data_IF_105784681274
#
_entry.id   IF_105784681274
#
_cell.length_a   1.000
_cell.length_b   1.000
_cell.length_c   1.000
_cell.angle_alpha   90.00
_cell.angle_beta   90.00
_cell.angle_gamma   90.00
#
_symmetry.space_group_name_H-M   'P 1'
#
loop_
_entity.id
_entity.type
_entity.pdbx_description
1 polymer ?
#
# COMPACT_ATOMS: atom_id res chain seq x y z
N UNK A 1 1.32 -40.17 -7.70
CA UNK A 1 1.92 -39.51 -6.78
C UNK A 1 2.36 -38.49 -7.75
N UNK A 2 3.71 -38.98 -8.73
CA UNK A 2 4.62 -37.65 -9.08
C UNK A 2 3.59 -36.82 -9.75
N UNK A 3 2.35 -37.07 -10.80
CA UNK A 3 1.86 -36.30 -11.47
C UNK A 3 1.06 -35.41 -11.01
N UNK A 4 0.58 -35.42 -9.57
CA UNK A 4 -0.01 -35.29 -8.76
C UNK A 4 0.28 -33.63 -7.92
N UNK A 5 1.81 -34.28 -7.47
CA UNK A 5 2.81 -33.29 -6.84
C UNK A 5 3.43 -32.08 -7.65
N UNK A 6 3.39 -32.59 -9.38
CA UNK A 6 3.84 -31.91 -10.73
C UNK A 6 2.59 -30.95 -10.50
N UNK A 7 1.34 -31.03 -10.62
CA UNK A 7 0.15 -30.36 -10.65
C UNK A 7 0.29 -29.20 -9.86
N UNK A 8 0.21 -29.67 -8.72
CA UNK A 8 0.59 -28.75 -7.50
C UNK A 8 1.49 -27.39 -7.79
N UNK A 9 2.62 -27.96 -8.04
CA UNK A 9 3.69 -26.71 -8.08
C UNK A 9 3.46 -26.41 -9.41
N UNK A 10 2.88 -26.17 -10.31
CA UNK A 10 1.96 -25.42 -11.57
C UNK A 10 1.27 -24.52 -11.05
N UNK A 11 0.49 -25.30 -9.98
CA UNK A 11 -0.34 -24.28 -9.12
C UNK A 11 -0.18 -23.29 -8.87
N UNK A 12 0.94 -23.65 -7.41
CA UNK A 12 1.69 -22.54 -7.18
C UNK A 12 2.28 -20.93 -7.87
N UNK A 13 2.49 -21.91 -8.93
CA UNK A 13 3.66 -20.75 -9.24
C UNK A 13 2.71 -19.44 -10.29
N UNK A 14 1.40 -19.69 -10.58
CA UNK A 14 0.69 -19.59 -11.28
C UNK A 14 0.40 -17.78 -10.06
N UNK A 15 0.17 -18.35 -8.96
CA UNK A 15 -0.19 -17.70 -7.84
C UNK A 15 0.38 -15.99 -7.59
N UNK A 16 1.47 -16.67 -7.76
CA UNK A 16 2.56 -15.55 -8.24
C UNK A 16 2.85 -14.64 -8.92
N UNK A 17 2.70 -14.95 -9.83
CA UNK A 17 2.26 -14.40 -11.31
C UNK A 17 1.45 -13.68 -11.64
N UNK A 18 0.28 -13.64 -11.03
CA UNK A 18 -0.66 -12.67 -11.04
C UNK A 18 -0.56 -11.88 -9.63
N UNK A 19 0.14 -11.77 -9.05
CA UNK A 19 0.15 -10.79 -8.14
C UNK A 19 1.27 -9.87 -8.69
N UNK A 20 2.22 -9.95 -9.52
CA UNK A 20 3.00 -9.33 -10.02
C UNK A 20 2.40 -8.52 -11.12
N UNK A 21 1.07 -9.17 -11.97
CA UNK A 21 0.89 -8.51 -13.23
C UNK A 21 -0.15 -7.62 -12.15
N UNK A 22 -1.19 -7.73 -11.44
CA UNK A 22 -1.91 -6.84 -10.78
C UNK A 22 -1.00 -5.58 -10.18
N UNK A 23 -0.24 -5.41 -9.84
CA UNK A 23 1.01 -4.04 -9.52
C UNK A 23 1.25 -3.67 -10.82
N UNK A 24 1.94 -3.89 -11.81
CA UNK A 24 2.67 -3.53 -12.61
C UNK A 24 1.35 -3.24 -14.03
N UNK A 25 0.29 -3.78 -13.89
CA UNK A 25 -0.83 -3.18 -14.37
C UNK A 25 -1.15 -1.81 -14.04
N UNK A 26 -1.14 -1.09 -12.46
CA UNK A 26 -1.85 0.00 -11.97
C UNK A 26 -0.57 0.78 -11.22
N UNK A 27 0.29 0.47 -10.66
CA UNK A 27 1.27 0.56 -10.14
C UNK A 27 2.85 1.19 -11.37
N UNK A 28 3.43 2.26 -10.93
CA UNK A 28 4.73 2.44 -11.39
C UNK A 28 5.79 2.27 -10.50
N UNK A 29 6.58 1.00 -10.68
CA UNK A 29 7.64 0.60 -9.92
C UNK A 29 8.73 1.46 -10.13
N UNK A 30 8.78 2.70 -11.29
CA UNK A 30 9.99 3.60 -11.68
C UNK A 30 9.60 4.87 -10.82
N UNK A 31 8.37 5.02 -10.25
CA UNK A 31 7.99 6.58 -9.73
C UNK A 31 7.58 5.92 -7.88
N UNK A 32 8.81 5.66 -7.24
CA UNK A 32 8.77 5.92 -5.92
C UNK A 32 8.53 7.16 -5.23
N UNK A 33 7.84 7.20 -4.25
CA UNK A 33 7.02 8.37 -3.88
C UNK A 33 7.05 8.06 -1.89
N UNK A 34 7.65 9.22 -1.31
CA UNK A 34 7.42 9.12 0.09
C UNK A 34 7.08 10.52 0.44
N UNK A 35 5.33 10.27 1.32
CA UNK A 35 4.62 11.08 1.34
C UNK A 35 4.46 10.74 2.88
N UNK A 36 5.26 12.54 3.57
CA UNK A 36 4.89 12.66 5.06
C UNK A 36 3.29 13.94 5.10
N UNK A 37 2.11 12.66 5.98
CA UNK A 37 1.14 13.36 5.72
C UNK A 37 0.46 13.02 7.22
N UNK A 38 -0.58 13.30 7.12
CA UNK A 38 -1.23 13.21 8.36
C UNK A 38 -2.63 12.58 7.47
N UNK A 39 -2.81 11.07 8.27
CA UNK A 39 -3.94 10.24 8.07
C UNK A 39 -5.44 11.46 8.18
N UNK A 40 -6.72 10.85 7.32
CA UNK A 40 -7.51 11.34 6.76
C UNK A 40 -9.16 10.77 7.32
N UNK A 41 -8.43 9.39 6.97
CA UNK A 41 -9.56 7.89 7.13
C UNK A 41 -8.83 6.96 6.65
N UNK A 42 -9.55 5.72 6.73
CA UNK A 42 -8.82 4.61 6.85
C UNK A 42 -9.75 2.96 6.47
N UNK A 43 -9.64 2.57 4.69
CA UNK A 43 -11.06 1.46 4.71
C UNK A 43 -10.27 0.29 5.06
N UNK A 44 -10.97 -0.36 5.76
CA UNK A 44 -10.55 -1.53 5.85
C UNK A 44 -11.47 -2.24 5.22
N UNK A 45 -10.91 -2.49 4.36
CA UNK A 45 -11.95 -3.69 3.14
C UNK A 45 -11.02 -4.79 2.35
N UNK A 46 -11.60 -5.53 1.94
CA UNK A 46 -11.30 -6.41 1.08
C UNK A 46 -11.00 -6.52 -0.33
N UNK A 47 -10.49 -6.25 -1.14
CA UNK A 47 -8.94 -7.02 -1.24
C UNK A 47 -7.67 -6.13 -0.60
N UNK A 48 -8.02 -4.79 -0.69
CA UNK A 48 -7.19 -3.78 0.47
C UNK A 48 -7.37 -2.73 0.68
N UNK A 49 -6.72 -2.70 1.83
CA UNK A 49 -7.18 -2.07 3.10
C UNK A 49 -6.43 -0.58 2.15
N UNK A 50 -7.29 0.72 2.23
CA UNK A 50 -6.74 2.23 1.64
C UNK A 50 -6.33 3.21 3.17
N UNK A 51 -5.51 3.90 2.86
CA UNK A 51 -5.18 4.69 3.86
C UNK A 51 -4.92 6.25 3.14
N UNK A 52 -5.83 7.02 3.31
CA UNK A 52 -5.92 8.36 3.08
C UNK A 52 -5.13 8.74 3.67
N UNK A 53 -4.18 10.26 3.12
CA UNK A 53 -3.43 11.16 3.53
C UNK A 53 -3.93 12.20 2.83
N UNK A 54 -3.90 13.41 4.24
CA UNK A 54 -3.34 14.86 3.71
C UNK A 54 -2.07 15.48 3.53
N UNK A 55 -1.46 15.60 2.10
CA UNK A 55 -0.14 15.83 1.80
C UNK A 55 0.40 17.04 2.09
N UNK A 56 1.01 18.07 2.55
CA UNK A 56 1.32 19.52 2.33
C UNK A 56 2.37 19.52 1.29
N UNK A 57 2.32 20.15 -0.02
CA UNK A 57 3.51 20.08 -0.80
C UNK A 57 4.52 21.12 0.14
N UNK A 58 5.20 21.34 -0.83
CA UNK A 58 6.40 22.82 -0.37
C UNK A 58 5.85 24.10 -1.34
N UNK A 59 5.09 24.28 -1.78
CA UNK A 59 4.30 25.69 -1.96
C UNK A 59 3.28 25.47 -0.75
N UNK A 60 2.86 24.46 0.00
CA UNK A 60 1.56 24.54 0.66
C UNK A 60 0.45 24.46 0.34
N UNK A 61 0.33 23.92 -0.83
CA UNK A 61 -0.92 23.01 -1.10
C UNK A 61 -0.96 21.77 -0.79
N UNK A 62 -2.31 21.61 -0.22
CA UNK A 62 -3.04 20.21 0.43
C UNK A 62 -3.15 19.83 -0.95
N UNK A 63 -2.90 18.01 -0.78
CA UNK A 63 -2.77 16.84 -2.10
C UNK A 63 -3.63 15.53 -1.01
N UNK A 64 -4.52 15.15 -1.47
CA UNK A 64 -5.27 13.90 -0.79
C UNK A 64 -4.52 12.87 -1.75
N UNK A 65 -4.06 12.12 -0.98
CA UNK A 65 -3.71 10.48 -1.25
C UNK A 65 -4.06 9.19 -0.68
N UNK A 66 -4.60 8.44 -2.00
CA UNK A 66 -4.79 7.27 -1.24
C UNK A 66 -4.19 5.85 -1.72
N UNK A 67 -3.59 5.43 -0.25
CA UNK A 67 -2.33 4.83 -0.45
C UNK A 67 -3.00 3.15 -0.31
N UNK A 68 -2.62 2.49 -1.22
CA UNK A 68 -3.05 0.80 -1.00
C UNK A 68 -2.34 0.64 0.06
N UNK A 69 -2.97 -0.43 0.65
CA UNK A 69 -2.05 -1.39 1.67
C UNK A 69 -2.25 -2.55 1.22
N UNK A 70 -2.07 -3.44 2.09
CA UNK A 70 -2.42 -5.33 1.76
C UNK A 70 -3.73 -5.41 2.39
N UNK A 71 -4.31 -6.72 2.54
CA UNK A 71 -5.48 -7.21 3.33
C UNK A 71 -5.67 -6.83 4.29
N UNK A 72 -6.82 -6.36 5.21
CA UNK A 72 -6.94 -5.95 6.72
C UNK A 72 -6.36 -7.33 7.74
N UNK A 73 -6.30 -8.11 6.90
CA UNK A 73 -5.45 -9.36 7.72
C UNK A 73 -4.10 -9.15 8.01
N UNK A 74 -3.69 -8.74 6.58
CA UNK A 74 -2.36 -8.75 6.57
C UNK A 74 -1.63 -7.70 6.85
N UNK A 75 -2.53 -6.57 7.53
CA UNK A 75 -2.09 -5.50 8.18
C UNK A 75 -1.86 -5.57 9.51
N UNK A 76 -3.14 -6.37 10.32
CA UNK A 76 -3.12 -7.22 11.52
C UNK A 76 -1.88 -7.75 11.83
N UNK A 77 -1.06 -8.82 10.62
CA UNK A 77 0.14 -9.66 11.55
C UNK A 77 1.53 -8.12 11.28
N UNK A 78 1.22 -7.70 10.47
CA UNK A 78 2.21 -6.44 10.27
C UNK A 78 2.37 -5.68 11.61
N UNK A 79 1.53 -5.60 12.31
CA UNK A 79 1.31 -4.80 13.44
C UNK A 79 0.02 -3.64 13.52
N UNK A 80 -0.17 -3.50 12.15
CA UNK A 80 -1.22 -2.28 11.87
C UNK A 80 -2.79 -2.57 12.15
N UNK A 81 -3.37 -2.11 12.93
CA UNK A 81 -4.68 -2.02 13.41
C UNK A 81 -5.12 -0.93 13.62
N UNK A 82 -6.62 -1.24 13.84
CA UNK A 82 -7.37 0.37 14.22
C UNK A 82 -6.85 1.67 15.36
N UNK A 83 -6.07 1.01 15.75
CA UNK A 83 -5.78 1.89 16.97
C UNK A 83 -4.20 2.28 16.85
N UNK A 84 -3.43 1.50 15.81
CA UNK A 84 -2.40 1.99 15.46
C UNK A 84 -1.98 3.25 14.85
N UNK A 85 -2.64 3.31 13.59
CA UNK A 85 -3.26 4.37 12.80
C UNK A 85 -4.61 5.26 12.86
N UNK A 86 -5.01 5.97 12.68
CA UNK A 86 -6.36 6.95 13.21
C UNK A 86 -6.38 8.14 12.43
N UNK A 87 -7.20 8.87 12.21
CA UNK A 87 -7.53 9.70 11.80
C UNK A 87 -6.66 10.84 12.83
N UNK A 88 -6.25 11.71 11.73
CA UNK A 88 -5.31 12.59 13.08
C UNK A 88 -3.56 12.46 13.03
N UNK A 89 -3.14 11.12 12.85
CA UNK A 89 -2.18 10.24 12.81
C UNK A 89 -0.84 10.99 11.82
N UNK A 90 0.08 11.19 12.25
CA UNK A 90 1.33 11.89 11.22
C UNK A 90 2.43 10.82 10.61
N UNK A 91 2.45 10.55 9.72
CA UNK A 91 2.92 9.29 8.97
C UNK A 91 4.40 9.51 8.05
N UNK A 92 4.94 9.15 7.89
CA UNK A 92 5.74 9.05 6.32
C UNK A 92 5.85 8.07 5.31
N UNK A 93 4.64 7.62 4.54
CA UNK A 93 4.69 6.34 3.50
C UNK A 93 5.64 6.29 2.35
N UNK A 94 5.89 5.02 2.27
CA UNK A 94 6.65 5.35 0.79
C UNK A 94 6.11 3.99 0.07
N UNK A 95 6.29 4.16 -1.02
CA UNK A 95 5.98 3.53 -1.92
C UNK A 95 5.98 3.53 -3.74
N UNK A 96 5.12 3.34 -4.89
CA UNK A 96 5.22 3.53 -5.89
C UNK A 96 3.51 4.68 -6.51
N UNK A 97 4.32 5.47 -6.95
CA UNK A 97 3.09 6.26 -7.60
C UNK A 97 1.92 5.03 -8.78
N UNK A 98 0.83 5.27 -9.06
CA UNK A 98 -0.27 4.47 -9.88
C UNK A 98 0.23 5.58 -11.14
N UNK A 99 0.26 4.50 -12.09
CA UNK A 99 0.30 4.66 -13.83
C UNK A 99 -0.36 6.30 -13.60
N UNK A 100 -1.61 5.92 -13.18
CA UNK A 100 -2.83 7.39 -13.74
C UNK A 100 -2.35 8.57 -12.38
N UNK A 101 -1.39 9.39 -13.08
CA UNK A 101 -1.05 10.69 -12.31
C UNK A 101 -1.97 11.61 -12.47
N UNK A 102 -3.48 11.85 -12.86
CA UNK A 102 -4.73 12.64 -13.01
C UNK A 102 -4.70 13.53 -11.54
N UNK A 103 -4.45 12.50 -10.31
CA UNK A 103 -4.74 12.75 -9.15
C UNK A 103 -6.35 13.12 -8.47
N UNK A 104 -7.08 12.95 -9.49
CA UNK A 104 -8.47 13.35 -9.48
C UNK A 104 -9.05 12.04 -8.91
N UNK A 105 -10.09 11.93 -8.07
CA UNK A 105 -10.52 13.31 -7.28
C UNK A 105 -8.77 13.28 -5.73
N UNK A 106 -8.14 11.79 -6.02
CA UNK A 106 -6.78 12.25 -4.95
C UNK A 106 -6.05 11.52 -5.99
N UNK A 107 -4.55 11.84 -5.60
CA UNK A 107 -3.06 10.80 -6.02
C UNK A 107 -3.30 9.45 -5.86
N UNK A 108 -3.07 8.24 -6.69
CA UNK A 108 -3.00 7.12 -5.76
C UNK A 108 -1.56 6.62 -5.80
N UNK A 109 -1.17 5.82 -4.90
CA UNK A 109 0.07 5.31 -4.54
C UNK A 109 -0.19 3.51 -4.24
N UNK A 110 0.66 2.71 -4.28
CA UNK A 110 0.87 1.53 -3.55
C UNK A 110 1.70 1.81 -2.35
N UNK A 111 1.36 1.11 -1.48
CA UNK A 111 2.13 1.27 0.03
C UNK A 111 3.50 0.06 0.69
N UNK A 112 4.33 0.66 0.58
CA UNK A 112 5.42 -0.66 0.93
C UNK A 112 5.07 -0.63 3.04
N UNK A 113 5.57 0.73 3.50
CA UNK A 113 5.51 0.56 4.56
C UNK A 113 5.35 2.47 5.08
N UNK A 114 4.89 2.09 6.16
CA UNK A 114 4.83 3.73 7.44
C UNK A 114 5.82 3.66 8.31
N UNK A 115 6.39 4.99 8.44
CA UNK A 115 6.88 5.24 9.42
C UNK A 115 5.91 5.84 10.70
N UNK A 116 5.84 6.00 11.64
CA UNK A 116 5.48 6.65 12.87
C UNK A 116 6.34 7.70 13.33
N UNK A 117 5.44 8.86 13.83
CA UNK A 117 6.51 9.85 14.30
C UNK A 117 7.53 9.36 15.66
N UNK A 118 7.04 8.39 16.31
CA UNK A 118 7.84 7.91 17.22
C UNK A 118 9.54 7.19 16.62
N UNK A 119 9.15 6.93 15.22
CA UNK A 119 10.33 6.47 14.09
C UNK A 119 9.67 5.11 14.25
N UNK A 120 8.91 3.93 14.96
CA UNK A 120 8.73 2.86 14.49
C UNK A 120 8.21 2.28 12.79
N UNK A 121 8.43 1.67 12.11
CA UNK A 121 8.17 1.03 10.67
C UNK A 121 7.47 -0.23 11.19
N UNK A 122 7.03 -0.23 9.74
CA UNK A 122 5.33 -0.92 9.47
C UNK A 122 5.32 -0.85 8.38
N UNK A 123 5.15 -2.61 7.89
CA UNK A 123 5.02 -2.66 6.13
C UNK A 123 3.38 -2.77 6.52
N UNK A 124 3.12 -2.05 5.10
CA UNK A 124 1.93 -2.02 4.70
C UNK A 124 1.42 -3.12 3.28
N UNK A 125 2.48 -3.64 3.20
CA UNK A 125 2.08 -4.62 2.19
C UNK A 125 3.41 -5.82 2.54
N UNK A 126 3.41 -7.12 2.14
CA UNK A 126 3.95 -8.14 1.75
C UNK A 126 4.64 -8.36 0.50
N UNK A 127 4.24 -7.64 -0.43
CA UNK A 127 5.02 -7.60 -1.59
C UNK A 127 6.41 -6.79 -1.32
N UNK A 128 7.33 -7.64 -1.78
CA UNK A 128 8.87 -6.83 -2.15
C UNK A 128 9.11 -6.27 -3.48
N UNK A 129 8.78 -5.38 -3.83
CA UNK A 129 9.86 -4.88 -5.19
C UNK A 129 11.01 -4.37 -4.90
#
# INVERSE_FOLDING_TARGET
MKILITLYLIFLSITHAHAHHAFAAEFDSKAPVKLSGKVTKIEWINPHAWVHLEVIDEDGNSQTWMVEGGTPNTLLRTGINKNTIQPGTEIIVRGYQAKDKTCEPACKANGRDLTLSDGTKLFLSLIHI
#
